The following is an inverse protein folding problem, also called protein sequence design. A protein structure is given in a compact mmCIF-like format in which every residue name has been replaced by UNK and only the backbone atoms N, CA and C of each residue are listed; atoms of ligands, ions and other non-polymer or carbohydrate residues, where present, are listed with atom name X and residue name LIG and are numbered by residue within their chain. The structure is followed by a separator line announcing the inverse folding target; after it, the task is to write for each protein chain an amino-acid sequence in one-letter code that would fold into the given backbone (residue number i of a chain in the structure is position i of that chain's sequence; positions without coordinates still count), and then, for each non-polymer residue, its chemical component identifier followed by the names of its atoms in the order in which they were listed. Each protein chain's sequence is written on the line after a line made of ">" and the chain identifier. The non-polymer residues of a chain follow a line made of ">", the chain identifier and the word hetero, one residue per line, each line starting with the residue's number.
data_IF_879135696903
#
_entry.id   IF_879135696903
#
_cell.length_a   1.000
_cell.length_b   1.000
_cell.length_c   1.000
_cell.angle_alpha   90.00
_cell.angle_beta   90.00
_cell.angle_gamma   90.00
#
_symmetry.space_group_name_H-M   'P 1'
#
loop_
_entity.id
_entity.type
_entity.pdbx_description
1 polymer ?
#
# COMPACT_ATOMS: atom_id res chain seq x y z
N UNK A 1 9.75 -1.18 11.27
CA UNK A 1 10.78 0.01 10.61
C UNK A 1 10.34 0.86 11.91
N UNK A 2 9.27 1.22 12.32
CA UNK A 2 8.82 2.43 13.23
C UNK A 2 8.75 2.19 14.50
N UNK A 3 9.00 0.90 14.78
CA UNK A 3 9.05 -0.14 16.05
C UNK A 3 10.76 0.37 16.22
N UNK A 4 11.57 -0.22 15.99
CA UNK A 4 12.65 -0.22 15.57
C UNK A 4 13.24 0.93 15.90
N UNK A 5 13.12 2.23 15.05
CA UNK A 5 13.26 3.88 15.03
C UNK A 5 13.30 3.65 16.34
N UNK A 6 11.94 4.08 17.17
CA UNK A 6 11.57 4.02 18.52
C UNK A 6 12.40 3.72 19.76
N UNK A 7 12.89 2.59 19.34
CA UNK A 7 14.25 1.61 20.76
C UNK A 7 15.30 2.84 20.26
N UNK A 8 15.55 3.50 19.08
CA UNK A 8 16.94 4.60 19.10
C UNK A 8 16.99 5.81 20.26
N UNK A 9 18.00 5.69 20.71
CA UNK A 9 17.90 7.28 21.41
C UNK A 9 17.35 8.52 20.63
N UNK A 10 16.62 9.63 21.24
CA UNK A 10 15.85 10.41 20.30
C UNK A 10 16.82 10.87 19.29
N UNK A 11 18.48 11.36 19.61
CA UNK A 11 19.57 12.21 19.02
C UNK A 11 19.52 11.11 18.19
N UNK A 12 20.02 9.90 18.52
CA UNK A 12 20.90 9.16 16.86
C UNK A 12 19.33 8.97 15.96
N UNK A 13 18.21 9.00 16.63
CA UNK A 13 17.07 8.66 15.78
C UNK A 13 16.58 9.80 15.03
N UNK A 14 17.08 11.14 15.13
CA UNK A 14 16.80 13.01 14.41
C UNK A 14 18.10 12.23 13.34
N UNK A 15 19.13 11.80 13.84
CA UNK A 15 20.18 12.03 13.13
C UNK A 15 20.04 11.26 11.88
N UNK A 16 19.91 10.22 12.10
CA UNK A 16 19.91 9.43 11.22
C UNK A 16 18.45 9.62 10.01
N UNK A 17 17.00 10.16 10.85
CA UNK A 17 16.23 10.75 9.83
C UNK A 17 16.34 12.12 9.13
N UNK A 18 16.99 12.59 9.68
CA UNK A 18 17.59 14.15 8.79
C UNK A 18 18.69 13.50 7.40
N UNK A 19 19.47 12.37 8.01
CA UNK A 19 20.01 12.23 7.10
C UNK A 19 19.68 11.59 5.37
N UNK A 20 18.32 10.84 6.03
CA UNK A 20 17.39 10.47 4.82
C UNK A 20 16.39 11.15 4.17
N UNK A 21 16.01 12.02 4.96
CA UNK A 21 14.31 12.62 4.42
C UNK A 21 15.20 14.28 4.36
N UNK A 22 15.90 14.94 5.08
CA UNK A 22 16.54 16.04 4.56
C UNK A 22 16.76 16.21 3.08
N UNK A 23 16.35 17.46 2.53
CA UNK A 23 16.50 17.68 1.20
C UNK A 23 17.59 18.72 1.27
N UNK A 24 18.01 19.43 1.88
CA UNK A 24 19.54 19.82 1.95
C UNK A 24 20.30 19.29 2.81
N UNK A 25 20.48 18.14 3.80
CA UNK A 25 21.80 17.99 4.75
C UNK A 25 21.55 16.20 4.48
N UNK A 26 20.81 15.52 3.74
CA UNK A 26 20.56 14.80 3.37
C UNK A 26 20.48 14.02 1.78
N UNK A 27 19.47 12.72 1.79
CA UNK A 27 19.46 12.01 0.70
C UNK A 27 18.08 12.69 0.28
N UNK A 28 17.12 13.43 0.35
CA UNK A 28 16.11 13.65 0.17
C UNK A 28 15.11 12.93 -0.33
N UNK A 29 14.56 11.85 0.67
CA UNK A 29 14.16 10.88 0.52
C UNK A 29 12.37 11.34 0.08
N UNK A 30 11.83 11.30 -0.67
CA UNK A 30 10.18 11.81 -1.14
C UNK A 30 9.28 11.50 -0.72
N UNK A 31 9.23 10.08 -0.44
CA UNK A 31 7.97 9.13 -0.23
C UNK A 31 8.51 8.02 0.88
N UNK A 32 7.17 7.78 1.42
CA UNK A 32 7.38 6.36 2.58
C UNK A 32 6.09 5.90 1.81
N UNK A 33 6.03 4.34 2.58
CA UNK A 33 4.98 3.76 2.18
C UNK A 33 4.23 3.02 3.88
N UNK A 34 3.72 3.25 3.88
CA UNK A 34 3.21 2.71 5.44
C UNK A 34 1.95 1.51 5.44
N UNK A 35 1.68 0.63 5.96
CA UNK A 35 0.63 -0.70 6.42
C UNK A 35 -0.60 0.77 6.74
N UNK A 36 -1.56 -0.28 6.62
CA UNK A 36 -2.79 0.13 6.90
C UNK A 36 -3.63 -0.85 7.58
N UNK A 37 -3.35 -0.98 8.94
CA UNK A 37 -3.50 -2.12 9.67
C UNK A 37 -2.15 -3.05 9.73
N UNK A 38 -2.21 -4.21 10.17
CA UNK A 38 -1.40 -4.86 10.05
C UNK A 38 -0.53 -5.00 8.83
N UNK A 39 0.79 -5.53 9.13
CA UNK A 39 1.53 -6.55 7.61
C UNK A 39 2.28 -7.53 8.14
N UNK A 40 2.72 -8.52 7.69
CA UNK A 40 3.36 -9.88 7.79
C UNK A 40 4.66 -9.83 8.40
N UNK A 41 5.23 -8.25 9.32
CA UNK A 41 6.13 -8.16 10.05
C UNK A 41 5.72 -7.32 11.26
N UNK A 42 4.49 -7.33 11.59
CA UNK A 42 3.40 -7.45 12.96
C UNK A 42 3.74 -7.91 13.75
N UNK A 43 3.69 -7.80 15.17
CA UNK A 43 3.85 -9.00 16.31
C UNK A 43 2.44 -9.14 16.52
N UNK A 44 1.61 -8.87 16.19
CA UNK A 44 -0.05 -9.43 15.78
C UNK A 44 -0.83 -8.70 14.84
N UNK A 45 -1.66 -9.71 14.19
CA UNK A 45 -2.66 -9.37 13.40
C UNK A 45 -3.98 -8.49 14.04
N UNK A 46 -3.73 -7.25 13.44
CA UNK A 46 -5.23 -6.45 13.61
C UNK A 46 -5.18 -5.36 12.22
N UNK A 47 -6.57 -5.06 12.48
CA UNK A 47 -7.23 -3.93 11.49
C UNK A 47 -7.52 -2.75 12.18
N UNK A 48 -8.19 -1.46 12.17
CA UNK A 48 -8.56 -0.28 12.78
C UNK A 48 -10.11 -0.63 13.49
N UNK A 49 -10.86 -1.63 12.75
CA UNK A 49 -11.82 -2.25 12.90
C UNK A 49 -12.55 -3.96 12.98
N UNK A 50 -11.72 -4.32 14.30
CA UNK A 50 -11.81 -6.17 14.39
C UNK A 50 -13.20 -6.49 14.92
N UNK A 51 -13.82 -5.39 15.44
CA UNK A 51 -15.31 -5.76 15.68
C UNK A 51 -16.62 -5.22 15.36
N UNK A 52 -17.43 -5.48 14.40
CA UNK A 52 -18.04 -5.05 13.86
C UNK A 52 -19.17 -4.16 14.56
N UNK A 53 -19.40 -3.08 13.75
CA UNK A 53 -20.45 -2.22 15.02
C UNK A 53 -21.52 -2.09 14.69
N UNK A 54 -22.76 -1.40 14.85
CA UNK A 54 -23.83 -1.19 14.84
C UNK A 54 -24.15 -1.81 13.32
N UNK A 55 -25.35 -2.25 12.77
CA UNK A 55 -26.51 -1.95 11.19
C UNK A 55 -26.04 -0.91 10.48
N UNK A 56 -26.62 0.17 11.44
CA UNK A 56 -26.20 1.44 11.01
C UNK A 56 -25.00 1.65 10.44
N UNK A 57 -24.09 1.44 11.30
CA UNK A 57 -22.60 2.02 11.17
C UNK A 57 -21.52 1.08 11.40
N UNK A 58 -21.44 -0.20 10.33
CA UNK A 58 -20.71 -1.00 10.53
C UNK A 58 -19.04 -1.11 11.23
N UNK A 59 -18.66 0.20 10.54
CA UNK A 59 -17.40 0.48 11.56
C UNK A 59 -17.32 1.75 12.31
N UNK A 60 -18.47 2.07 13.18
CA UNK A 60 -18.50 2.47 13.96
C UNK A 60 -17.17 2.36 15.92
N UNK A 61 -16.91 1.28 15.62
CA UNK A 61 -15.98 0.85 16.34
C UNK A 61 -14.28 0.87 15.62
N UNK A 62 -14.35 1.81 14.59
CA UNK A 62 -13.06 2.10 14.17
C UNK A 62 -12.32 3.11 14.63
N UNK A 63 -10.77 2.30 15.28
CA UNK A 63 -10.22 2.99 16.32
C UNK A 63 -8.80 2.64 15.80
N UNK A 64 -7.78 3.35 15.44
CA UNK A 64 -6.09 3.38 15.34
C UNK A 64 -5.50 2.37 16.71
N UNK A 65 -4.54 1.17 15.75
CA UNK A 65 -3.85 0.62 17.23
C UNK A 65 -3.23 1.18 18.16
N UNK A 66 -2.31 0.54 18.21
CA UNK A 66 -1.18 1.20 19.80
C UNK A 66 -0.04 0.99 18.47
N UNK A 67 0.36 0.32 17.75
CA UNK A 67 1.35 0.31 16.91
C UNK A 67 1.50 1.63 15.93
N UNK A 68 0.25 1.94 15.61
CA UNK A 68 -0.01 3.66 14.62
C UNK A 68 0.33 4.67 16.37
N UNK A 69 -0.11 4.30 16.79
CA UNK A 69 -0.12 5.77 17.86
C UNK A 69 1.14 5.81 19.03
N UNK A 70 1.93 4.48 18.93
CA UNK A 70 2.80 4.61 19.62
C UNK A 70 4.31 4.77 18.94
N UNK A 71 4.39 3.99 17.47
CA UNK A 71 5.75 4.46 16.46
C UNK A 71 5.09 4.98 15.44
N UNK A 72 4.01 4.49 14.74
CA UNK A 72 4.11 4.96 13.15
C UNK A 72 3.84 6.68 13.04
N UNK A 73 2.74 6.94 14.00
CA UNK A 73 2.80 8.40 14.43
C UNK A 73 3.85 9.20 14.53
N UNK A 74 4.61 9.26 15.71
CA UNK A 74 5.64 9.51 16.02
C UNK A 74 6.60 9.65 15.16
N UNK A 75 7.09 9.05 14.83
CA UNK A 75 8.09 8.84 13.36
C UNK A 75 7.57 9.06 12.57
N UNK A 76 6.53 9.25 11.96
CA UNK A 76 6.09 9.80 11.18
C UNK A 76 6.16 11.67 10.85
N UNK A 77 5.94 12.17 11.69
CA UNK A 77 5.93 13.37 12.75
C UNK A 77 6.97 14.19 12.90
N UNK A 78 8.20 13.43 13.25
CA UNK A 78 9.83 13.39 12.91
C UNK A 78 10.12 13.88 11.51
N UNK A 79 9.38 13.06 10.67
CA UNK A 79 9.98 12.67 9.21
C UNK A 79 9.45 13.77 8.79
N UNK A 80 7.81 14.45 9.05
CA UNK A 80 7.52 16.05 8.58
C UNK A 80 8.17 16.79 8.73
N UNK A 81 8.62 16.96 9.97
CA UNK A 81 9.20 17.85 10.21
C UNK A 81 10.99 18.36 9.73
N UNK A 82 11.19 17.03 9.63
CA UNK A 82 12.46 17.43 8.50
C UNK A 82 11.83 17.60 6.89
N UNK A 83 11.24 16.70 6.18
CA UNK A 83 10.36 17.12 5.57
C UNK A 83 9.02 17.17 5.34
N UNK A 84 8.45 18.19 5.27
CA UNK A 84 7.04 18.08 5.22
C UNK A 84 6.41 18.23 3.87
N UNK A 85 7.12 18.36 2.83
CA UNK A 85 6.72 17.80 1.17
C UNK A 85 6.65 16.00 1.75
N UNK A 86 7.04 15.30 2.21
CA UNK A 86 7.13 14.14 1.87
C UNK A 86 5.60 13.42 1.59
N UNK A 87 5.43 12.22 0.62
CA UNK A 87 4.22 11.88 -0.04
C UNK A 87 4.08 10.30 0.67
N UNK A 88 3.17 10.19 1.32
CA UNK A 88 3.02 9.46 2.30
C UNK A 88 1.78 8.63 1.37
N UNK A 89 2.48 6.79 1.15
CA UNK A 89 1.16 6.03 0.62
C UNK A 89 1.14 5.08 1.14
N UNK A 90 -0.27 4.41 1.67
CA UNK A 90 -0.83 3.44 2.69
C UNK A 90 -1.46 2.20 1.62
N UNK A 91 -1.28 0.93 2.19
CA UNK A 91 -1.90 -0.30 1.70
C UNK A 91 -2.16 -0.95 3.03
N UNK A 92 -3.55 -1.83 2.58
CA UNK A 92 -3.80 -2.45 3.54
C UNK A 92 -2.98 -3.94 3.27
N UNK A 93 -3.11 -4.94 3.90
CA UNK A 93 -2.72 -6.25 3.84
C UNK A 93 -3.67 -7.17 3.78
N UNK A 94 -5.10 -6.35 4.41
CA UNK A 94 -5.84 -7.11 4.76
C UNK A 94 -7.08 -6.39 5.19
N UNK A 95 -8.35 -6.53 5.39
CA UNK A 95 -9.84 -5.79 5.72
C UNK A 95 -10.14 -6.65 6.62
N UNK A 96 -11.08 -5.68 7.51
CA UNK A 96 -11.72 -6.50 8.69
C UNK A 96 -11.91 -7.79 8.72
N UNK A 97 -12.04 -8.97 9.57
CA UNK A 97 -11.92 -10.50 9.30
C UNK A 97 -14.31 -10.70 9.07
N UNK A 98 -14.47 -9.64 9.74
CA UNK A 98 -15.95 -10.03 9.14
C UNK A 98 -16.23 -9.42 8.30
N UNK A 99 -15.64 -8.67 7.87
CA UNK A 99 -15.56 -8.29 6.08
C UNK A 99 -15.68 -9.79 5.20
N UNK A 100 -15.38 -10.41 5.33
CA UNK A 100 -14.61 -11.38 4.60
C UNK A 100 -15.01 -12.75 4.19
N UNK A 101 -15.30 -13.25 3.39
CA UNK A 101 -16.32 -14.47 2.50
C UNK A 101 -15.08 -15.46 2.01
N UNK A 102 -15.12 -16.95 1.86
CA UNK A 102 -14.76 -17.81 1.76
C UNK A 102 -14.90 -17.85 -0.15
N UNK A 103 -15.83 -17.16 -0.74
CA UNK A 103 -16.06 -17.33 -1.99
C UNK A 103 -17.27 -16.07 -2.44
N UNK A 104 -17.32 -15.08 -3.10
CA UNK A 104 -18.04 -13.77 -3.65
C UNK A 104 -19.61 -14.45 -3.56
N UNK A 105 -19.86 -15.31 -4.36
CA UNK A 105 -21.38 -15.74 -4.55
C UNK A 105 -21.67 -16.07 -3.55
N UNK A 106 -21.43 -16.95 -3.28
CA UNK A 106 -22.09 -18.00 -1.86
C UNK A 106 -21.90 -17.11 -0.42
N UNK A 107 -21.39 -16.18 -0.34
CA UNK A 107 -20.68 -15.12 0.98
C UNK A 107 -20.51 -15.50 2.24
N UNK A 108 -19.93 -17.03 2.10
CA UNK A 108 -20.43 -17.77 3.64
C UNK A 108 -19.07 -17.04 3.96
N UNK A 109 -18.75 -16.51 5.44
CA UNK A 109 -17.88 -15.83 6.10
C UNK A 109 -16.79 -16.54 6.37
N UNK A 110 -16.03 -15.85 6.31
CA UNK A 110 -14.38 -16.39 6.93
C UNK A 110 -13.44 -15.41 7.79
N UNK A 111 -13.56 -16.45 8.62
CA UNK A 111 -12.62 -15.61 10.00
C UNK A 111 -11.18 -16.07 10.06
N UNK A 112 -10.76 -15.63 9.29
CA UNK A 112 -9.10 -15.90 8.70
C UNK A 112 -8.23 -14.36 9.05
N UNK A 113 -7.53 -14.08 9.65
CA UNK A 113 -6.25 -13.28 8.72
C UNK A 113 -5.49 -13.55 7.52
N UNK A 114 -5.72 -14.57 6.72
CA UNK A 114 -5.14 -14.89 5.66
C UNK A 114 -6.01 -15.50 4.80
N UNK A 115 -5.77 -15.07 3.49
CA UNK A 115 -6.91 -15.25 2.12
C UNK A 115 -8.19 -14.81 2.35
N UNK A 116 -9.27 -15.58 1.87
CA UNK A 116 -10.59 -14.98 1.65
C UNK A 116 -10.29 -13.73 0.70
N UNK A 117 -11.73 -13.36 0.53
CA UNK A 117 -12.42 -12.28 -0.16
C UNK A 117 -13.32 -11.44 0.50
N UNK A 118 -13.16 -10.10 0.01
CA UNK A 118 -13.99 -9.14 0.38
C UNK A 118 -15.11 -9.16 -0.11
N UNK A 119 -16.28 -9.34 1.12
CA UNK A 119 -17.92 -9.62 1.34
C UNK A 119 -17.84 -8.39 -0.14
N UNK A 120 -18.50 -8.65 -1.36
CA UNK A 120 -19.64 -7.54 -2.00
C UNK A 120 -20.10 -6.70 -1.36
N UNK A 121 -21.05 -7.41 -0.07
CA UNK A 121 -22.24 -6.43 0.27
C UNK A 121 -21.51 -5.07 0.78
N UNK A 122 -20.34 -5.82 1.68
CA UNK A 122 -19.51 -4.63 2.30
C UNK A 122 -18.18 -3.61 1.67
N UNK A 123 -17.93 -3.95 0.52
CA UNK A 123 -17.41 -2.86 -0.57
C UNK A 123 -16.90 -1.55 -0.42
N UNK A 124 -18.72 -0.92 -0.38
CA UNK A 124 -19.07 0.75 0.49
C UNK A 124 -18.68 0.97 1.87
N UNK A 125 -18.80 -0.09 3.07
CA UNK A 125 -18.60 0.12 4.19
C UNK A 125 -16.83 -0.10 4.44
N UNK A 126 -16.01 -0.84 3.33
CA UNK A 126 -14.93 -1.03 3.23
C UNK A 126 -14.02 0.36 2.43
N UNK A 127 -14.33 0.93 1.45
CA UNK A 127 -14.28 2.24 1.34
C UNK A 127 -14.71 3.35 2.17
N UNK A 128 -15.45 3.36 2.81
CA UNK A 128 -15.51 4.69 4.38
C UNK A 128 -14.31 3.76 5.34
N UNK A 129 -13.96 2.85 5.57
CA UNK A 129 -12.83 2.52 6.29
C UNK A 129 -11.86 3.47 6.01
N UNK A 130 -11.42 3.89 4.52
CA UNK A 130 -10.58 4.18 4.06
C UNK A 130 -10.82 5.83 4.39
N UNK A 131 -11.91 6.28 4.08
CA UNK A 131 -11.68 7.43 4.42
C UNK A 131 -11.84 7.84 6.16
N UNK A 132 -12.33 6.95 6.89
CA UNK A 132 -12.10 7.31 8.37
C UNK A 132 -10.22 7.23 8.56
N UNK A 133 -9.90 6.44 8.16
CA UNK A 133 -8.30 6.60 8.51
C UNK A 133 -7.67 7.64 7.75
N UNK A 134 -8.16 7.93 6.25
CA UNK A 134 -7.51 9.20 5.92
C UNK A 134 -7.75 10.67 6.68
N UNK A 135 -8.99 10.37 7.05
CA UNK A 135 -9.23 11.79 8.13
C UNK A 135 -8.69 11.51 9.75
N UNK A 136 -8.81 10.50 10.15
CA UNK A 136 -8.09 10.57 11.41
C UNK A 136 -6.25 10.84 11.53
N UNK A 137 -5.82 10.41 10.22
CA UNK A 137 -4.44 10.48 9.92
C UNK A 137 -4.28 11.84 9.39
N UNK A 138 -5.20 12.78 9.25
CA UNK A 138 -4.89 14.70 8.41
C UNK A 138 -4.92 14.91 10.04
N UNK A 139 -6.06 14.43 11.03
CA UNK A 139 -6.25 14.92 12.06
C UNK A 139 -5.28 15.20 13.03
N UNK A 140 -4.27 13.77 13.19
CA UNK A 140 -3.09 13.73 13.53
C UNK A 140 -2.01 14.80 12.68
N UNK A 141 -2.16 15.68 11.75
CA UNK A 141 -1.28 16.41 10.98
C UNK A 141 -0.62 15.34 9.70
N UNK A 142 -0.93 14.51 9.35
CA UNK A 142 -0.29 13.74 8.59
C UNK A 142 -1.06 13.58 7.43
N UNK A 143 -0.99 14.00 6.03
CA UNK A 143 -1.65 13.77 4.64
C UNK A 143 -1.54 12.56 4.17
N UNK A 144 -2.24 11.80 3.83
CA UNK A 144 -2.03 10.35 2.88
C UNK A 144 -2.35 11.05 1.31
N UNK A 145 -0.99 10.93 0.84
CA UNK A 145 -1.14 11.32 -0.64
C UNK A 145 -1.73 10.38 -1.52
N UNK A 146 -1.75 9.03 -1.16
CA UNK A 146 -2.23 7.74 -2.31
C UNK A 146 -2.38 6.83 -1.33
N UNK A 147 -2.88 6.12 -1.77
CA UNK A 147 -3.39 4.48 -1.06
C UNK A 147 -3.32 3.42 -2.23
N UNK A 148 -2.99 2.60 -2.23
CA UNK A 148 -3.72 1.21 -2.66
C UNK A 148 -4.47 0.27 -2.17
N UNK A 149 -5.46 -0.46 -2.96
CA UNK A 149 -6.74 -0.51 -2.45
C UNK A 149 -6.33 -2.16 -1.60
N UNK A 150 -5.76 -2.77 -1.71
CA UNK A 150 -4.97 -4.25 -1.45
C UNK A 150 -3.26 -3.84 -1.74
N UNK A 151 -2.62 -4.83 -0.71
CA UNK A 151 -1.21 -4.92 -1.07
C UNK A 151 -1.06 -6.42 -1.14
N UNK A 152 -0.57 -6.63 -2.80
CA UNK A 152 -0.26 -8.20 -2.99
C UNK A 152 -1.76 -8.85 -3.09
N UNK A 153 -2.78 -8.03 -4.02
CA UNK A 153 -4.13 -8.56 -4.17
C UNK A 153 -4.40 -10.23 -4.69
N UNK A 154 -2.84 -10.94 -5.23
CA UNK A 154 -3.31 -12.29 -5.47
C UNK A 154 -2.26 -13.29 -4.85
N UNK A 155 -2.14 -12.46 -3.83
CA UNK A 155 -1.31 -13.40 -2.73
C UNK A 155 -2.46 -13.71 -1.39
N UNK A 156 -1.87 -15.36 -1.74
CA UNK A 156 -3.09 -15.79 -0.02
C UNK A 156 -2.18 -16.54 0.79
N UNK A 157 -0.95 -16.31 0.58
CA UNK A 157 -0.12 -17.03 1.14
C UNK A 157 0.25 -16.22 2.50
N UNK A 158 0.03 -14.48 2.68
CA UNK A 158 0.92 -13.83 4.03
C UNK A 158 -0.05 -14.09 4.93
N UNK A 159 0.76 -14.01 5.98
CA UNK A 159 -0.17 -13.51 7.35
C UNK A 159 -0.32 -11.71 7.68
N UNK A 160 -1.06 -10.76 6.74
CA UNK A 160 -2.37 -10.88 6.89
C UNK A 160 -2.27 -10.87 5.22
N UNK A 161 -3.30 -11.36 4.69
CA UNK A 161 -3.36 -10.87 2.96
C UNK A 161 -5.85 -10.88 3.09
N UNK A 162 -5.83 -10.76 1.68
CA UNK A 162 -6.90 -10.68 1.20
C UNK A 162 -6.88 -10.91 -0.12
N UNK A 163 -7.46 -11.65 -1.01
CA UNK A 163 -7.72 -12.40 -2.51
C UNK A 163 -8.29 -10.71 -2.90
N UNK A 164 -7.74 -10.73 -3.85
CA UNK A 164 -8.45 -9.41 -4.61
C UNK A 164 -8.31 -9.48 -5.92
N UNK A 165 -8.77 -10.47 -6.72
CA UNK A 165 -8.69 -10.42 -8.22
C UNK A 165 -9.02 -8.98 -9.02
N UNK A 166 -8.03 -8.50 -10.28
CA UNK A 166 -8.58 -7.18 -10.82
C UNK A 166 -10.58 -7.51 -11.26
N UNK A 167 -11.11 -8.65 -11.42
CA UNK A 167 -12.66 -8.87 -11.40
C UNK A 167 -13.42 -8.09 -10.13
N UNK A 168 -12.38 -8.46 -9.13
CA UNK A 168 -13.20 -8.04 -7.40
C UNK A 168 -12.65 -6.84 -7.11
N UNK A 169 -11.35 -6.58 -7.28
CA UNK A 169 -10.55 -5.07 -6.87
C UNK A 169 -11.47 -3.72 -7.79
N UNK A 170 -11.63 -4.08 -9.19
CA UNK A 170 -12.39 -3.29 -10.20
C UNK A 170 -13.43 -2.50 -9.37
N UNK A 171 -15.07 -3.29 -8.97
CA UNK A 171 -15.94 -2.65 -8.36
C UNK A 171 -15.59 -2.50 -7.35
N UNK A 172 -14.60 -2.71 -6.51
CA UNK A 172 -14.10 -1.91 -5.14
C UNK A 172 -13.43 -0.68 -5.14
N UNK A 173 -12.74 -0.49 -6.35
CA UNK A 173 -11.50 0.54 -6.81
C UNK A 173 -13.13 1.66 -6.98
N UNK A 174 -14.22 1.39 -7.75
CA UNK A 174 -15.20 2.94 -7.95
C UNK A 174 -15.70 3.16 -6.89
N UNK A 175 -16.12 2.45 -5.57
CA UNK A 175 -16.79 2.03 -4.77
C UNK A 175 -15.42 3.54 -3.43
N UNK A 176 -14.56 3.02 -3.53
CA UNK A 176 -13.34 3.34 -3.22
C UNK A 176 -13.02 5.19 -3.58
N UNK A 177 -12.75 5.25 -4.81
CA UNK A 177 -13.34 6.90 -5.60
C UNK A 177 -14.16 7.57 -5.48
N UNK A 178 -15.56 6.91 -5.51
CA UNK A 178 -17.20 7.65 -4.99
C UNK A 178 -16.90 8.20 -3.73
N UNK A 179 -16.35 7.25 -2.68
CA UNK A 179 -16.86 8.05 -1.25
C UNK A 179 -15.29 8.83 -0.81
N UNK A 180 -14.37 8.98 -2.02
CA UNK A 180 -12.97 9.97 -1.65
C UNK A 180 -13.29 11.08 -1.84
N UNK A 181 -14.02 11.26 -3.20
CA UNK A 181 -14.83 12.10 -4.03
C UNK A 181 -16.16 12.70 -3.29
N UNK A 182 -16.44 11.98 -2.56
CA UNK A 182 -17.73 12.49 -2.02
C UNK A 182 -17.14 13.31 -0.56
N UNK A 183 -16.07 12.64 0.32
CA UNK A 183 -15.82 13.07 1.28
C UNK A 183 -14.61 14.60 0.92
N UNK A 184 -14.67 14.78 -0.47
CA UNK A 184 -13.27 16.22 -0.28
C UNK A 184 -12.38 15.55 -0.77
N UNK A 185 -11.90 14.08 -0.44
CA UNK A 185 -10.43 13.89 -0.31
C UNK A 185 -9.66 13.98 -1.93
N UNK A 186 -8.34 14.47 -1.63
CA UNK A 186 -7.34 14.04 -2.86
C UNK A 186 -6.89 12.79 -3.18
N UNK A 187 -6.60 11.97 -1.97
CA UNK A 187 -5.78 11.03 -1.97
C UNK A 187 -6.37 10.11 -3.23
N UNK A 188 -4.83 9.71 -3.80
CA UNK A 188 -4.66 9.41 -4.94
C UNK A 188 -4.96 7.87 -4.90
N UNK A 189 -5.40 7.13 -5.93
CA UNK A 189 -5.86 5.39 -6.07
C UNK A 189 -4.49 4.99 -6.82
N UNK A 190 -3.50 3.93 -6.58
CA UNK A 190 -2.65 3.28 -6.84
C UNK A 190 -3.43 1.56 -6.80
N UNK A 191 -3.92 0.59 -8.09
CA UNK A 191 -4.54 -0.43 -8.39
C UNK A 191 -3.55 -0.98 -8.24
N UNK A 192 -3.70 -2.91 -7.96
CA UNK A 192 -2.63 -4.04 -8.59
C UNK A 192 -1.62 -3.98 -7.26
N UNK A 193 -0.28 -3.02 -7.20
CA UNK A 193 0.20 -3.25 -6.00
C UNK A 193 0.89 -4.54 -5.92
N UNK A 194 1.70 -5.14 -6.66
CA UNK A 194 2.15 -6.37 -6.52
C UNK A 194 2.77 -6.53 -7.71
N UNK A 195 3.74 -8.13 -7.80
CA UNK A 195 4.52 -8.37 -8.63
C UNK A 195 4.36 -8.17 -9.98
N UNK A 196 5.59 -7.99 -11.13
CA UNK A 196 5.45 -8.52 -12.55
C UNK A 196 4.70 -9.21 -12.93
N UNK A 197 4.40 -9.82 -13.87
CA UNK A 197 3.96 -10.75 -14.65
C UNK A 197 3.26 -11.63 -13.59
N UNK A 198 1.91 -11.65 -13.08
CA UNK A 198 1.15 -12.88 -11.89
C UNK A 198 0.28 -13.48 -12.89
N UNK A 199 0.92 -14.22 -14.22
CA UNK A 199 0.10 -14.53 -15.33
C UNK A 199 0.49 -16.05 -14.92
N UNK A 200 0.97 -16.96 -13.38
CA UNK A 200 0.07 -17.83 -13.13
C UNK A 200 -0.79 -18.35 -12.94
N UNK A 201 -1.99 -17.03 -12.59
CA UNK A 201 -3.17 -17.06 -12.50
C UNK A 201 -4.27 -16.79 -13.32
N UNK A 202 -4.54 -17.72 -14.19
CA UNK A 202 -5.56 -17.40 -15.10
C UNK A 202 -6.13 -16.60 -14.97
N UNK A 203 -6.37 -15.56 -15.95
CA UNK A 203 -6.71 -14.66 -16.29
C UNK A 203 -6.62 -13.16 -15.32
N UNK A 204 -5.32 -13.45 -15.09
CA UNK A 204 -5.12 -11.94 -13.93
C UNK A 204 -3.82 -11.40 -14.87
N UNK A 205 -3.32 -11.61 -16.43
CA UNK A 205 -2.27 -11.26 -16.81
C UNK A 205 -2.97 -9.75 -17.04
N UNK A 206 -1.22 -8.77 -17.49
CA UNK A 206 -2.25 -6.99 -17.67
C UNK A 206 -3.20 -6.62 -16.38
N UNK A 207 -3.24 -7.07 -15.51
CA UNK A 207 -4.33 -7.09 -14.63
C UNK A 207 -4.72 -5.02 -14.34
N UNK A 208 -3.83 -4.56 -14.74
CA UNK A 208 -3.88 -3.26 -14.12
C UNK A 208 -5.00 -2.45 -15.38
N UNK A 209 -4.61 -3.28 -16.62
CA UNK A 209 -5.35 -2.46 -17.68
C UNK A 209 -6.54 -3.32 -17.88
N UNK A 210 -7.01 -4.09 -17.57
CA UNK A 210 -8.31 -5.49 -17.33
C UNK A 210 -8.91 -4.29 -16.50
N UNK A 211 -8.27 -3.54 -15.48
CA UNK A 211 -9.23 -2.84 -14.47
C UNK A 211 -9.61 -1.81 -14.90
N UNK A 212 -8.73 -0.93 -15.51
CA UNK A 212 -9.14 0.02 -16.27
C UNK A 212 -10.10 0.18 -17.43
N UNK A 213 -10.39 -0.83 -17.69
CA UNK A 213 -10.92 -1.04 -18.78
C UNK A 213 -12.33 -1.28 -17.75
N UNK A 214 -12.85 -2.25 -16.93
CA UNK A 214 -13.45 -2.41 -16.42
C UNK A 214 -14.25 -1.51 -15.81
N UNK A 215 -13.66 -0.67 -15.04
CA UNK A 215 -13.87 0.73 -14.47
C UNK A 215 -14.64 1.73 -15.71
N UNK A 216 -13.86 1.55 -16.45
CA UNK A 216 -14.17 3.00 -17.27
C UNK A 216 -13.45 4.03 -16.59
N UNK A 217 -13.38 5.32 -17.68
CA UNK A 217 -12.88 6.65 -17.22
C UNK A 217 -13.91 7.43 -17.11
N UNK A 218 -15.53 7.27 -16.51
CA UNK A 218 -16.54 8.16 -16.41
C UNK A 218 -17.08 7.75 -15.07
N UNK A 219 -16.88 7.64 -14.01
CA UNK A 219 -17.80 7.49 -12.67
C UNK A 219 -17.01 8.51 -11.77
N UNK A 220 -17.59 8.93 -10.72
CA UNK A 220 -17.57 9.49 -9.87
C UNK A 220 -15.88 9.24 -9.39
N UNK A 221 -15.18 10.01 -8.98
CA UNK A 221 -14.07 10.38 -8.21
C UNK A 221 -12.73 9.56 -9.48
N UNK A 222 -13.47 9.14 -10.24
CA UNK A 222 -12.49 8.58 -11.81
C UNK A 222 -10.85 9.18 -11.74
N UNK A 223 -10.84 11.01 -11.90
CA UNK A 223 -9.60 11.37 -11.83
C UNK A 223 -8.35 10.80 -10.54
N UNK A 224 -8.88 9.91 -9.91
CA UNK A 224 -8.64 10.04 -8.37
C UNK A 224 -7.77 8.37 -8.48
N UNK A 225 -8.26 7.57 -9.58
CA UNK A 225 -7.80 6.81 -10.04
C UNK A 225 -6.18 6.65 -10.99
N UNK A 226 -4.91 7.23 -10.14
CA UNK A 226 -3.98 7.76 -11.12
C UNK A 226 -3.24 6.59 -11.87
N UNK A 227 -3.29 5.05 -11.30
CA UNK A 227 -2.09 4.69 -11.94
C UNK A 227 -2.16 3.06 -11.15
N UNK A 228 -0.68 2.50 -11.77
CA UNK A 228 -0.67 0.85 -10.61
C UNK A 228 0.41 1.52 -10.02
N UNK A 229 1.18 0.27 -8.66
CA UNK A 229 1.93 -0.05 -7.84
C UNK A 229 2.01 -1.57 -8.30
N UNK A 230 3.82 -1.74 -8.39
CA UNK A 230 4.50 -2.48 -8.73
C UNK A 230 5.46 -3.16 -7.82
N UNK A 231 5.68 -4.47 -7.37
CA UNK A 231 6.78 -5.26 -6.45
C UNK A 231 7.47 -5.96 -7.55
N UNK A 232 8.71 -6.60 -7.34
CA UNK A 232 9.90 -7.42 -7.93
C UNK A 232 9.88 -8.99 -7.36
N UNK A 233 8.77 -9.40 -6.33
CA UNK A 233 9.50 -10.66 -5.95
C UNK A 233 9.16 -11.36 -7.04
N UNK A 234 8.73 -10.99 -8.12
CA UNK A 234 8.36 -12.22 -9.52
C UNK A 234 8.36 -11.69 -10.51
N UNK A 235 8.74 -12.03 -12.15
CA UNK A 235 8.44 -11.63 -13.52
C UNK A 235 9.89 -11.12 -14.07
N UNK A 236 9.04 -9.76 -14.51
CA UNK A 236 10.01 -9.07 -15.21
C UNK A 236 9.73 -7.68 -15.45
N UNK A 237 10.18 -6.83 -14.88
CA UNK A 237 9.79 -5.42 -15.18
C UNK A 237 9.03 -4.90 -16.56
N UNK A 238 10.11 -5.37 -17.43
CA UNK A 238 9.71 -4.77 -18.96
C UNK A 238 7.81 -5.28 -18.99
N UNK A 239 7.21 -5.52 -17.90
CA UNK A 239 5.77 -5.30 -17.83
C UNK A 239 5.28 -3.87 -17.89
N UNK A 240 5.87 -2.98 -17.14
CA UNK A 240 5.99 -1.46 -17.29
C UNK A 240 5.98 -1.01 -18.44
N UNK A 241 7.01 -1.62 -19.33
CA UNK A 241 6.79 -0.94 -20.48
C UNK A 241 5.73 -1.35 -21.32
N UNK A 242 4.98 -2.52 -21.17
CA UNK A 242 3.66 -2.82 -21.94
C UNK A 242 2.33 -2.42 -21.27
N UNK A 243 2.63 -2.16 -19.76
CA UNK A 243 1.24 -1.54 -19.45
C UNK A 243 1.32 0.03 -19.57
N UNK A 244 2.24 0.87 -19.53
CA UNK A 244 2.44 1.81 -20.12
C UNK A 244 1.85 2.10 -21.72
N UNK A 245 2.46 1.39 -22.58
CA UNK A 245 1.96 1.34 -23.82
C UNK A 245 0.52 1.48 -23.95
N UNK A 246 -0.03 0.54 -23.08
CA UNK A 246 -1.35 0.42 -23.27
C UNK A 246 -2.35 1.39 -22.45
N UNK A 247 -1.77 1.91 -21.50
CA UNK A 247 -2.66 2.93 -20.80
C UNK A 247 -1.30 3.89 -20.14
N UNK A 248 -1.32 4.67 -21.57
CA UNK A 248 -0.27 6.12 -21.43
C UNK A 248 -0.51 6.99 -20.26
N UNK A 249 -2.04 7.67 -20.23
CA UNK A 249 -2.48 8.16 -19.54
C UNK A 249 -2.72 7.82 -18.07
N UNK A 250 -2.31 6.54 -17.71
CA UNK A 250 -1.77 6.61 -16.01
C UNK A 250 -0.72 6.13 -15.73
N UNK A 251 -0.55 6.41 -14.38
CA UNK A 251 1.14 6.63 -13.66
C UNK A 251 1.49 5.25 -13.54
N UNK A 252 2.77 4.71 -13.36
CA UNK A 252 3.34 3.99 -12.57
C UNK A 252 4.59 4.09 -11.63
N UNK A 253 4.37 3.19 -10.30
CA UNK A 253 5.36 3.26 -9.37
C UNK A 253 5.83 2.11 -8.72
N UNK A 254 7.01 1.98 -8.71
CA UNK A 254 7.47 0.58 -7.86
C UNK A 254 7.51 0.76 -6.67
N UNK A 255 6.51 0.31 -5.95
CA UNK A 255 5.98 0.34 -4.37
C UNK A 255 6.88 -0.56 -3.58
N UNK A 256 7.29 -1.92 -3.84
CA UNK A 256 8.11 -2.63 -2.65
C UNK A 256 9.04 -3.73 -3.27
N UNK A 257 10.33 -3.63 -3.13
CA UNK A 257 11.15 -4.71 -2.86
C UNK A 257 12.06 -5.01 -1.44
N UNK A 258 12.10 -6.28 -1.13
CA UNK A 258 12.91 -6.53 -0.31
C UNK A 258 14.39 -6.22 -0.01
N UNK A 259 15.42 -5.28 0.15
CA UNK A 259 16.46 -5.55 0.46
C UNK A 259 17.13 -5.88 1.99
N UNK A 260 17.79 -6.82 1.45
CA UNK A 260 18.53 -7.82 2.97
C UNK A 260 19.63 -8.48 2.83
N UNK A 261 19.97 -9.40 3.49
CA UNK A 261 21.51 -10.01 3.96
C UNK A 261 21.54 -11.19 2.95
N UNK A 262 20.69 -11.67 1.92
CA UNK A 262 20.60 -12.62 1.18
C UNK A 262 20.57 -12.22 -0.19
N UNK A 263 21.57 -13.21 -0.93
CA UNK A 263 21.90 -12.57 -2.45
C UNK A 263 22.87 -11.96 -2.33
N UNK A 264 24.27 -11.73 -1.68
CA UNK A 264 25.25 -10.86 -1.47
C UNK A 264 24.79 -9.91 -0.33
N UNK A 265 24.12 -9.81 0.43
CA UNK A 265 23.51 -8.53 0.89
C UNK A 265 24.25 -8.52 1.90
N UNK A 266 25.48 -8.66 2.28
CA UNK A 266 26.96 -8.40 3.34
C UNK A 266 27.91 -7.97 2.73
N UNK A 267 27.62 -7.92 1.24
CA UNK A 267 28.84 -7.18 0.23
C UNK A 267 27.77 -5.90 -0.06
N UNK A 268 28.01 -4.76 0.35
CA UNK A 268 27.04 -3.85 0.01
C UNK A 268 27.60 -3.38 -0.94
N UNK A 269 28.86 -3.20 -1.69
CA UNK A 269 29.14 -2.56 -3.46
C UNK A 269 28.68 -3.52 -3.87
N UNK A 270 28.41 -4.59 -3.89
CA UNK A 270 28.08 -5.68 -5.22
C UNK A 270 25.94 -5.45 -4.83
N UNK A 271 25.86 -5.30 -3.57
CA UNK A 271 24.37 -5.15 -3.52
C UNK A 271 23.71 -3.93 -3.81
N UNK A 272 24.62 -2.68 -3.71
CA UNK A 272 24.02 -1.43 -3.64
C UNK A 272 24.02 -1.59 -5.85
N UNK A 273 25.04 -1.55 -6.14
CA UNK A 273 24.93 -1.68 -7.63
C UNK A 273 23.76 -2.87 -8.32
N UNK A 274 23.55 -4.11 -7.90
CA UNK A 274 22.64 -4.66 -8.21
C UNK A 274 21.10 -3.98 -8.04
N UNK A 275 20.87 -3.45 -6.57
CA UNK A 275 19.70 -2.40 -6.54
C UNK A 275 19.23 -1.31 -7.72
N UNK A 276 20.80 -0.71 -7.20
CA UNK A 276 20.62 0.58 -8.70
C UNK A 276 20.24 0.25 -9.86
N UNK A 277 20.85 -0.81 -10.18
CA UNK A 277 20.63 -1.26 -11.62
C UNK A 277 19.38 -2.22 -11.86
N UNK A 278 19.00 -2.92 -11.13
CA UNK A 278 17.89 -3.91 -11.00
C UNK A 278 16.31 -2.99 -10.79
N UNK A 279 16.31 -2.48 -9.77
CA UNK A 279 15.34 -1.89 -9.16
C UNK A 279 15.27 0.12 -9.09
N UNK A 280 16.08 0.89 -9.12
CA UNK A 280 15.81 2.02 -8.97
C UNK A 280 16.07 2.45 -10.74
N UNK A 281 17.26 2.36 -11.59
CA UNK A 281 17.10 2.82 -12.80
C UNK A 281 16.33 1.53 -13.79
N UNK A 282 16.00 0.40 -13.88
CA UNK A 282 15.27 0.15 -14.51
C UNK A 282 14.10 0.15 -14.28
N UNK A 283 13.40 0.56 -13.52
CA UNK A 283 11.92 0.26 -13.38
C UNK A 283 11.84 2.13 -13.31
N UNK A 284 12.53 3.39 -13.19
CA UNK A 284 12.61 4.78 -14.01
C UNK A 284 12.59 4.70 -15.12
N UNK A 285 13.77 3.85 -16.01
CA UNK A 285 13.21 3.58 -17.44
C UNK A 285 12.39 2.90 -18.36
N UNK A 286 11.29 2.31 -17.39
CA UNK A 286 10.24 2.09 -17.68
C UNK A 286 9.15 2.41 -17.15
N UNK A 287 9.51 3.83 -17.00
CA UNK A 287 7.77 5.12 -16.54
C UNK A 287 7.79 5.04 -15.35
N UNK A 288 8.60 4.25 -14.14
CA UNK A 288 8.52 4.20 -13.09
C UNK A 288 8.20 5.97 -12.41
N UNK A 289 7.13 6.45 -11.57
CA UNK A 289 7.52 8.26 -11.26
C UNK A 289 8.26 8.29 -9.71
N UNK A 290 7.94 6.85 -8.73
CA UNK A 290 8.73 6.30 -7.99
C UNK A 290 9.03 5.26 -7.41
N UNK A 291 10.21 5.30 -6.51
CA UNK A 291 10.65 4.03 -6.36
C UNK A 291 10.74 3.53 -4.82
N UNK A 292 9.69 3.04 -4.67
CA UNK A 292 9.83 2.40 -2.55
C UNK A 292 10.54 1.39 -2.59
N UNK A 293 11.76 0.66 -1.67
CA UNK A 293 11.82 -0.29 -0.98
C UNK A 293 11.42 -0.89 0.23
N UNK A 294 11.53 -2.17 0.34
CA UNK A 294 10.23 -2.71 1.78
C UNK A 294 12.31 -3.15 2.46
N UNK A 295 12.92 -2.28 3.84
CA UNK A 295 12.20 -1.53 4.62
C UNK A 295 13.46 -0.60 5.09
N UNK A 296 12.70 0.22 5.62
CA UNK A 296 13.79 1.68 6.16
C UNK A 296 14.83 1.07 7.24
N UNK A 297 14.16 0.03 7.94
CA UNK A 297 15.18 -0.51 8.95
C UNK A 297 14.39 -1.88 9.69
N UNK A 298 15.10 -2.74 9.90
CA UNK A 298 14.62 -4.40 10.18
C UNK A 298 15.82 -4.41 11.17
N UNK A 299 15.34 -5.14 11.78
CA UNK A 299 16.24 -5.85 13.11
C UNK A 299 16.59 -7.40 12.42
N UNK A 300 17.82 -7.95 13.75
CA UNK A 300 18.21 -9.21 13.02
C UNK A 300 17.30 -9.99 13.96
#
# INVERSE_FOLDING_TARGET
>A
SCYNLMQMTPEARQALLKRIYSTTEGYGVSYARISLGCNDFSSTEYTYCDTKGSESDPISNFALYSDENDYVIPVLKEILAINPNLKIIAAPWTCPKWMKVTDINTKNPKDSWTDGHLNPDYREVYAKYFVKFINVMKEKGINIYAVSPQNEPLNKANCASLYMPWQEEAPFVKKLAAQFKKNNLQTKIYVFDHNYNYDKIADQEDYPVKLYNAIGDNFEGSELVVGAAYHDYGGNNSELTDIHNQRPDKELIFSETSIGTWKNGRDLSKRLMADMKNVALATVNQYCKAVLVWNLMLDN
#
